data_IF_465472775802
#
_entry.id   IF_465472775802
#
_cell.length_a   1.000
_cell.length_b   1.000
_cell.length_c   1.000
_cell.angle_alpha   90.00
_cell.angle_beta   90.00
_cell.angle_gamma   90.00
#
_symmetry.space_group_name_H-M   'P 1'
#
loop_
_entity.id
_entity.type
_entity.pdbx_description
1 polymer ?
#
# COMPACT_ATOMS: atom_id res chain seq x y z
N UNK A 1 47.09 -30.83 -64.22
CA UNK A 1 47.07 -29.19 -63.52
C UNK A 1 46.07 -30.11 -62.49
N UNK A 2 47.14 -29.59 -60.88
CA UNK A 2 46.77 -30.70 -59.94
C UNK A 2 45.78 -29.73 -58.76
N UNK A 3 45.17 -30.52 -57.67
CA UNK A 3 44.24 -30.35 -56.58
C UNK A 3 44.69 -29.05 -55.68
N UNK A 4 43.22 -28.70 -55.52
CA UNK A 4 43.35 -27.63 -54.05
C UNK A 4 43.89 -28.35 -52.50
N UNK A 5 44.14 -27.26 -52.11
CA UNK A 5 44.43 -27.86 -50.70
C UNK A 5 44.42 -26.74 -49.61
N UNK A 6 43.17 -27.37 -48.58
CA UNK A 6 42.88 -26.28 -47.87
C UNK A 6 43.84 -25.21 -46.52
N UNK A 7 44.45 -24.42 -45.93
CA UNK A 7 44.85 -24.26 -44.82
C UNK A 7 44.13 -23.03 -44.39
N UNK A 8 43.82 -23.12 -43.13
CA UNK A 8 42.98 -22.90 -42.12
C UNK A 8 44.16 -21.60 -41.10
N UNK A 9 43.98 -20.65 -40.71
CA UNK A 9 45.01 -19.84 -39.36
C UNK A 9 43.83 -19.53 -38.12
N UNK A 10 44.67 -19.91 -37.18
CA UNK A 10 44.21 -19.96 -35.58
C UNK A 10 43.92 -18.29 -35.39
N UNK A 11 42.68 -18.31 -34.77
CA UNK A 11 41.99 -16.89 -33.93
C UNK A 11 42.50 -17.08 -32.68
N UNK A 12 43.05 -16.10 -31.97
CA UNK A 12 43.56 -16.75 -30.53
C UNK A 12 42.89 -15.74 -29.39
N UNK A 13 42.63 -16.46 -28.48
CA UNK A 13 41.63 -15.82 -27.59
C UNK A 13 41.86 -14.35 -26.85
N UNK A 14 40.94 -13.35 -27.15
CA UNK A 14 40.74 -12.63 -26.22
C UNK A 14 39.53 -13.02 -25.24
N UNK A 15 40.71 -12.83 -23.44
CA UNK A 15 40.01 -13.12 -22.49
C UNK A 15 39.13 -12.08 -22.79
N UNK A 16 37.69 -11.98 -22.70
CA UNK A 16 36.67 -10.49 -22.45
C UNK A 16 36.32 -10.59 -21.19
N UNK A 17 36.67 -9.67 -20.26
CA UNK A 17 36.52 -9.13 -18.79
C UNK A 17 34.94 -9.84 -18.32
N UNK A 18 34.79 -9.34 -16.67
CA UNK A 18 33.36 -10.23 -16.44
C UNK A 18 32.12 -9.30 -16.84
N UNK A 19 31.27 -10.41 -17.04
CA UNK A 19 29.91 -9.58 -16.77
C UNK A 19 29.74 -8.86 -15.76
N UNK A 20 29.22 -8.13 -15.04
CA UNK A 20 29.06 -7.19 -14.01
C UNK A 20 27.65 -8.36 -13.42
N UNK A 21 27.72 -9.36 -12.66
CA UNK A 21 26.33 -9.64 -11.58
C UNK A 21 25.75 -8.77 -10.95
N UNK A 22 24.31 -8.96 -11.00
CA UNK A 22 23.29 -8.02 -10.51
C UNK A 22 23.78 -8.45 -8.70
N UNK A 23 23.91 -9.44 -8.38
CA UNK A 23 24.60 -9.40 -7.21
C UNK A 23 25.51 -8.10 -6.08
N UNK A 24 26.34 -8.34 -7.00
CA UNK A 24 27.84 -7.17 -6.39
C UNK A 24 27.45 -6.03 -6.32
N UNK A 25 26.11 -5.01 -6.99
CA UNK A 25 26.35 -3.97 -6.53
C UNK A 25 24.59 -3.83 -5.10
N UNK A 26 24.41 -4.87 -4.83
CA UNK A 26 23.17 -5.36 -4.00
C UNK A 26 24.01 -5.42 -2.58
N UNK A 27 24.94 -6.16 -2.67
CA UNK A 27 25.98 -6.33 -1.51
C UNK A 27 26.62 -5.58 -1.15
N UNK A 28 27.25 -4.06 -2.23
CA UNK A 28 27.77 -3.41 -2.16
C UNK A 28 27.03 -2.27 -1.43
N UNK A 29 25.82 -1.87 -2.18
CA UNK A 29 25.03 -1.46 -1.24
C UNK A 29 24.44 -1.44 0.18
N UNK A 30 24.18 -2.76 0.14
CA UNK A 30 24.24 -3.21 1.94
C UNK A 30 25.18 -2.71 3.00
N UNK A 31 26.17 -3.21 2.43
CA UNK A 31 27.45 -2.98 3.20
C UNK A 31 27.82 -1.15 3.05
N UNK A 32 27.57 -0.52 2.28
CA UNK A 32 27.18 0.98 2.34
C UNK A 32 25.90 1.98 3.50
N UNK A 33 24.84 0.99 3.22
CA UNK A 33 24.21 1.57 4.45
C UNK A 33 24.24 0.71 5.74
N UNK A 34 25.17 -0.23 6.16
CA UNK A 34 25.59 -0.39 7.23
C UNK A 34 26.59 0.50 7.77
N UNK A 35 27.71 0.77 6.94
CA UNK A 35 28.32 2.05 7.04
C UNK A 35 28.01 3.19 7.52
N UNK A 36 27.10 3.66 6.90
CA UNK A 36 25.95 4.86 7.15
C UNK A 36 25.44 5.10 8.02
N UNK A 37 24.89 3.70 8.41
CA UNK A 37 24.35 3.26 10.24
C UNK A 37 25.27 3.33 11.43
N UNK A 38 26.43 3.06 10.98
CA UNK A 38 27.14 2.89 12.08
C UNK A 38 27.91 4.42 12.35
N UNK A 39 27.98 5.03 11.44
CA UNK A 39 28.70 6.43 11.33
C UNK A 39 27.65 7.11 11.86
N UNK A 40 26.16 7.34 11.95
CA UNK A 40 25.12 8.13 11.98
C UNK A 40 25.30 7.94 13.41
N UNK A 41 25.38 6.66 14.24
CA UNK A 41 24.83 6.18 15.64
C UNK A 41 26.24 6.61 16.47
N UNK A 42 27.17 6.32 15.89
CA UNK A 42 28.37 6.33 16.27
C UNK A 42 28.28 8.09 16.95
N UNK A 43 27.97 9.09 15.84
CA UNK A 43 28.42 10.73 16.27
C UNK A 43 27.18 10.98 17.10
N UNK A 44 26.01 10.36 17.18
CA UNK A 44 25.08 10.60 17.59
C UNK A 44 24.91 10.20 19.45
N UNK A 45 25.69 8.40 19.11
CA UNK A 45 25.48 8.24 20.85
C UNK A 45 26.99 9.34 21.06
N UNK A 46 28.10 9.89 20.10
CA UNK A 46 29.30 10.18 21.01
C UNK A 46 30.38 9.39 21.44
N UNK A 47 30.02 8.44 20.53
CA UNK A 47 30.88 7.06 20.98
C UNK A 47 31.24 6.32 19.59
N UNK A 48 32.52 5.45 18.98
CA UNK A 48 32.18 4.13 18.13
C UNK A 48 31.79 3.42 18.26
N UNK A 49 30.80 3.01 17.70
CA UNK A 49 30.03 1.70 17.49
C UNK A 49 30.44 0.35 16.84
N UNK A 50 30.67 -0.70 17.53
CA UNK A 50 31.64 -1.80 17.73
C UNK A 50 30.65 -3.25 17.24
N UNK A 51 29.30 -2.51 17.04
CA UNK A 51 28.05 -3.20 16.85
C UNK A 51 28.16 -3.75 15.06
N UNK A 52 28.18 -5.07 14.72
CA UNK A 52 28.23 -5.31 13.26
C UNK A 52 26.82 -4.98 13.04
N UNK A 53 26.65 -4.14 11.68
CA UNK A 53 25.16 -3.89 11.00
C UNK A 53 24.47 -4.92 9.97
N UNK A 54 23.64 -5.56 10.58
CA UNK A 54 23.02 -6.61 9.31
C UNK A 54 21.77 -6.00 8.14
N UNK A 55 21.72 -6.46 6.81
CA UNK A 55 21.17 -5.79 6.00
C UNK A 55 19.92 -6.58 6.08
N UNK A 56 18.57 -6.17 5.74
CA UNK A 56 17.27 -6.30 5.81
C UNK A 56 17.02 -6.14 4.03
N UNK A 57 15.81 -6.30 3.91
CA UNK A 57 15.02 -6.05 2.34
C UNK A 57 14.66 -4.54 2.69
N UNK A 58 14.48 -3.64 3.75
CA UNK A 58 14.44 -2.45 3.18
C UNK A 58 15.21 -1.50 4.09
N UNK A 59 16.42 -2.24 4.33
CA UNK A 59 17.73 -1.31 4.84
C UNK A 59 18.93 -1.97 5.76
N UNK A 60 19.32 -1.25 6.44
CA UNK A 60 20.47 -1.95 7.15
C UNK A 60 20.14 -1.96 8.86
N UNK A 61 20.22 -3.04 9.80
CA UNK A 61 20.15 -2.18 11.12
C UNK A 61 21.30 -2.74 12.39
N UNK A 62 21.82 -2.80 13.57
CA UNK A 62 22.50 -3.01 14.42
C UNK A 62 21.69 -2.73 15.64
N UNK A 63 22.68 -3.10 16.69
CA UNK A 63 21.95 -3.68 18.44
C UNK A 63 22.88 -2.97 19.20
N UNK A 64 22.21 -2.15 19.71
CA UNK A 64 23.65 -0.96 20.95
C UNK A 64 23.29 -1.50 22.30
N UNK A 65 23.63 -1.95 22.98
CA UNK A 65 22.78 -1.79 24.68
C UNK A 65 22.00 -2.10 24.53
N UNK A 66 21.00 -2.82 24.16
CA UNK A 66 19.72 -3.69 23.59
C UNK A 66 18.77 -2.45 22.76
N UNK A 67 19.14 -1.65 22.37
CA UNK A 67 18.64 -0.74 21.53
C UNK A 67 18.60 -0.89 20.06
N UNK A 68 17.77 -1.04 19.14
CA UNK A 68 17.88 -1.37 17.36
C UNK A 68 17.95 0.15 16.91
N UNK A 69 19.02 0.05 16.28
CA UNK A 69 19.25 1.63 15.28
C UNK A 69 18.53 0.73 13.78
N UNK A 70 17.76 0.87 13.30
CA UNK A 70 17.70 0.56 12.14
C UNK A 70 17.59 2.26 10.91
N UNK A 71 18.73 2.17 9.74
CA UNK A 71 18.24 2.74 8.83
C UNK A 71 17.51 1.93 7.61
N UNK A 72 16.89 3.10 7.16
CA UNK A 72 15.33 2.71 5.63
C UNK A 72 16.38 3.18 4.80
N UNK A 73 16.12 2.40 3.86
CA UNK A 73 16.79 2.61 2.40
C UNK A 73 15.41 3.43 1.29
N UNK A 74 15.51 4.26 1.00
CA UNK A 74 14.41 5.03 0.15
C UNK A 74 13.01 5.22 0.65
N UNK A 75 12.02 4.70 -0.05
CA UNK A 75 10.68 4.82 0.75
C UNK A 75 10.48 4.44 1.85
N UNK A 76 10.15 5.32 2.90
CA UNK A 76 9.96 4.82 4.10
C UNK A 76 8.65 4.48 4.54
N UNK A 77 7.61 5.06 3.67
CA UNK A 77 6.38 4.62 4.08
C UNK A 77 5.56 3.66 4.69
N UNK A 78 6.76 2.44 4.00
CA UNK A 78 5.53 1.24 4.49
C UNK A 78 7.18 0.27 5.14
N UNK A 79 7.55 0.70 6.14
CA UNK A 79 9.03 0.66 6.77
C UNK A 79 9.15 0.15 8.12
N UNK A 80 7.72 0.46 8.74
CA UNK A 80 7.77 0.59 10.19
C UNK A 80 7.90 -0.59 11.00
N UNK A 81 6.70 -1.57 10.25
CA UNK A 81 6.62 -3.17 10.83
C UNK A 81 7.92 -4.11 10.40
N UNK A 82 8.23 -3.67 9.56
CA UNK A 82 9.43 -4.34 8.77
C UNK A 82 10.71 -4.45 10.15
N UNK A 83 10.85 -2.89 10.61
CA UNK A 83 11.71 -2.69 11.55
C UNK A 83 11.49 -3.00 12.84
N UNK A 84 10.31 -2.76 13.47
CA UNK A 84 9.85 -3.64 14.50
C UNK A 84 10.01 -4.74 14.06
N UNK A 85 9.32 -5.74 13.53
CA UNK A 85 9.95 -7.31 13.23
C UNK A 85 11.49 -7.67 13.15
N UNK A 86 12.78 -6.69 12.80
CA UNK A 86 14.07 -7.34 12.97
C UNK A 86 13.99 -6.54 14.32
N UNK A 87 13.84 -5.87 14.91
CA UNK A 87 14.36 -5.28 16.32
C UNK A 87 13.94 -6.49 17.09
N UNK A 88 13.00 -7.07 17.44
CA UNK A 88 12.30 -8.26 18.07
C UNK A 88 12.95 -9.22 17.85
N UNK A 89 13.09 -9.78 16.24
CA UNK A 89 14.13 -10.72 16.43
C UNK A 89 15.48 -10.47 16.85
N UNK A 90 16.11 -9.16 17.34
CA UNK A 90 17.46 -9.84 17.88
C UNK A 90 17.28 -8.78 19.37
N UNK A 91 16.14 -9.47 20.07
CA UNK A 91 15.54 -9.64 21.50
C UNK A 91 15.89 -8.17 21.98
N UNK A 92 15.45 -6.82 21.16
CA UNK A 92 16.01 -5.47 21.08
C UNK A 92 14.43 -5.11 22.19
N UNK A 93 15.12 -3.89 22.80
CA UNK A 93 14.02 -3.58 23.88
C UNK A 93 13.33 -2.35 23.49
N UNK A 94 13.95 -1.50 22.68
CA UNK A 94 13.47 -0.56 20.98
C UNK A 94 14.07 -0.20 20.35
N UNK A 95 13.45 0.64 19.71
CA UNK A 95 13.55 0.50 18.38
C UNK A 95 14.30 2.48 18.43
N UNK A 96 15.02 2.47 17.52
CA UNK A 96 15.89 3.83 16.90
C UNK A 96 15.44 3.80 15.35
N UNK A 97 14.18 4.20 14.54
CA UNK A 97 14.12 4.55 13.05
C UNK A 97 14.92 5.41 12.55
N UNK A 98 15.54 4.99 11.41
CA UNK A 98 16.35 6.40 10.65
C UNK A 98 15.79 6.32 9.36
N UNK A 99 14.79 7.50 9.10
CA UNK A 99 14.49 7.59 7.37
C UNK A 99 14.14 9.08 7.14
N UNK A 100 14.51 9.18 5.97
CA UNK A 100 14.47 10.56 5.04
C UNK A 100 13.31 10.82 4.40
N UNK A 101 12.78 10.19 4.09
CA UNK A 101 11.03 9.92 3.03
C UNK A 101 10.17 9.42 4.97
N UNK A 102 8.26 9.69 4.80
CA UNK A 102 7.27 9.54 5.31
C UNK A 102 7.79 9.69 7.14
N UNK A 103 9.06 10.24 7.44
CA UNK A 103 8.85 10.57 8.58
C UNK A 103 7.64 10.83 9.75
N UNK A 104 7.25 11.75 9.39
CA UNK A 104 6.13 12.45 10.24
C UNK A 104 4.96 11.32 10.38
N UNK A 105 4.69 10.23 9.44
CA UNK A 105 3.41 9.21 9.14
C UNK A 105 4.54 8.32 10.28
N UNK A 106 5.58 7.44 9.90
CA UNK A 106 6.81 6.41 10.75
C UNK A 106 6.12 7.04 12.58
N UNK A 107 6.29 8.86 12.78
CA UNK A 107 6.00 8.87 14.12
C UNK A 107 5.02 8.76 14.77
N UNK A 108 3.94 9.48 13.87
CA UNK A 108 2.48 9.10 14.00
C UNK A 108 2.10 7.44 14.51
N UNK A 109 2.46 6.72 13.74
CA UNK A 109 2.72 5.23 13.62
C UNK A 109 3.35 4.72 15.29
N UNK A 110 4.51 5.33 15.15
CA UNK A 110 4.84 4.87 16.38
C UNK A 110 4.08 4.89 17.50
N UNK A 111 3.83 5.94 17.80
CA UNK A 111 3.23 6.62 19.20
C UNK A 111 1.96 5.38 19.54
N UNK A 112 1.42 4.40 18.35
CA UNK A 112 0.70 3.69 18.76
C UNK A 112 1.00 2.27 18.94
N UNK A 113 2.62 1.89 19.79
CA UNK A 113 2.95 0.33 20.08
C UNK A 113 3.14 0.91 21.52
N UNK A 114 3.30 0.25 22.43
CA UNK A 114 3.72 0.00 23.78
C UNK A 114 5.41 -0.36 23.52
N UNK A 115 5.73 -0.78 22.71
CA UNK A 115 7.16 -1.40 22.17
C UNK A 115 7.75 0.70 21.98
N UNK A 116 8.89 0.68 23.33
CA UNK A 116 9.50 2.09 22.42
C UNK A 116 9.82 2.48 21.59
N UNK A 117 9.29 3.12 20.96
CA UNK A 117 9.83 3.61 18.94
C UNK A 117 10.49 5.09 19.06
N UNK A 118 11.59 5.36 18.64
CA UNK A 118 11.78 7.04 18.22
C UNK A 118 12.14 6.51 16.75
N UNK A 119 11.52 8.02 16.08
CA UNK A 119 11.80 8.31 15.03
C UNK A 119 12.54 8.98 14.34
N UNK A 120 13.79 9.79 13.66
CA UNK A 120 14.81 10.39 13.42
C UNK A 120 14.87 10.35 11.83
N UNK A 121 15.07 11.90 11.56
CA UNK A 121 15.50 12.26 10.17
C UNK A 121 16.80 12.15 10.18
N UNK A 122 17.60 11.73 9.24
CA UNK A 122 19.16 11.77 9.06
C UNK A 122 19.30 13.44 8.59
N UNK A 123 19.87 14.38 8.24
CA UNK A 123 20.12 15.19 8.21
C UNK A 123 21.49 15.31 8.20
N UNK A 124 22.64 14.77 6.71
CA UNK A 124 23.85 14.84 6.40
C UNK A 124 24.14 13.75 7.52
N UNK A 125 24.94 14.22 8.66
CA UNK A 125 25.66 13.12 10.25
C UNK A 125 24.69 13.38 11.15
N UNK A 126 23.57 14.59 11.03
CA UNK A 126 22.78 14.60 12.39
C UNK A 126 21.64 13.97 12.33
N UNK A 127 21.13 13.16 13.62
CA UNK A 127 19.82 12.78 13.47
C UNK A 127 19.00 13.73 14.56
N UNK A 128 17.98 14.41 13.88
CA UNK A 128 16.97 15.30 14.10
C UNK A 128 15.80 14.32 14.81
N UNK A 129 15.03 14.95 15.62
CA UNK A 129 14.11 13.61 16.52
C UNK A 129 12.62 14.26 15.52
N UNK A 130 12.14 13.34 14.79
CA UNK A 130 10.83 13.29 14.28
C UNK A 130 9.34 13.38 14.98
N UNK A 131 8.43 14.82 15.03
CA UNK A 131 7.20 15.33 15.33
C UNK A 131 6.26 14.57 14.25
N UNK A 132 5.64 13.70 15.25
CA UNK A 132 4.14 13.07 15.18
C UNK A 132 3.50 13.59 13.89
N UNK A 133 3.07 14.04 12.60
CA UNK A 133 2.41 14.56 12.05
C UNK A 133 1.15 13.92 12.20
N UNK A 134 -0.01 15.38 11.91
CA UNK A 134 -1.55 14.78 12.33
C UNK A 134 -2.29 14.36 11.89
N UNK A 135 -3.36 13.46 12.01
CA UNK A 135 -4.29 13.22 10.93
C UNK A 135 -4.77 14.23 10.09
N UNK A 136 -4.77 14.49 8.55
CA UNK A 136 -5.82 15.60 8.06
C UNK A 136 -6.56 15.43 8.15
N UNK A 137 -7.70 16.29 7.98
CA UNK A 137 -9.10 16.01 7.54
C UNK A 137 -8.90 15.33 6.81
N UNK A 138 -10.60 14.29 6.57
CA UNK A 138 -11.10 13.94 5.71
C UNK A 138 -11.82 14.63 4.57
N UNK A 139 -11.29 15.07 3.67
CA UNK A 139 -12.10 15.45 2.10
C UNK A 139 -13.28 15.31 2.16
N UNK A 140 -14.07 15.99 1.94
CA UNK A 140 -15.70 15.86 2.13
C UNK A 140 -15.36 15.57 0.54
N UNK A 141 -16.36 14.88 -0.05
CA UNK A 141 -16.96 14.66 -1.45
C UNK A 141 -17.57 16.48 -2.05
N UNK A 142 -17.24 16.54 -3.07
CA UNK A 142 -18.05 17.93 -3.79
C UNK A 142 -19.30 17.48 -4.37
N UNK A 143 -20.20 18.49 -3.97
CA UNK A 143 -21.60 18.08 -4.46
C UNK A 143 -21.58 18.17 -5.85
N UNK A 144 -20.82 18.68 -6.95
CA UNK A 144 -20.94 18.25 -8.18
C UNK A 144 -20.83 16.97 -8.81
N UNK A 145 -19.77 16.33 -7.49
CA UNK A 145 -19.21 14.87 -7.71
C UNK A 145 -20.47 13.74 -7.29
N UNK A 146 -20.82 13.95 -5.91
CA UNK A 146 -22.41 13.64 -5.42
C UNK A 146 -23.49 14.02 -6.61
N UNK A 147 -23.37 14.32 -7.14
CA UNK A 147 -24.53 14.50 -8.35
C UNK A 147 -24.85 13.40 -9.03
N UNK A 148 -23.25 13.01 -9.76
CA UNK A 148 -23.05 11.85 -10.35
C UNK A 148 -23.47 10.62 -9.67
N UNK A 149 -23.65 10.00 -8.65
CA UNK A 149 -23.95 8.66 -7.58
C UNK A 149 -25.40 8.41 -8.29
N UNK A 150 -26.28 8.89 -9.06
CA UNK A 150 -27.25 8.54 -9.03
C UNK A 150 -26.85 7.71 -10.83
N UNK A 151 -26.01 8.45 -11.53
CA UNK A 151 -25.84 8.14 -12.60
C UNK A 151 -25.08 6.12 -12.43
N UNK A 152 -24.13 6.39 -11.31
CA UNK A 152 -23.38 5.39 -10.88
C UNK A 152 -24.39 4.23 -10.33
N UNK A 153 -25.20 4.39 -9.88
CA UNK A 153 -26.54 3.68 -9.34
C UNK A 153 -26.95 3.08 -10.61
N UNK A 154 -27.94 3.80 -11.70
CA UNK A 154 -28.35 3.61 -12.83
C UNK A 154 -27.40 2.51 -13.64
N UNK A 155 -26.61 2.85 -13.66
CA UNK A 155 -25.50 1.42 -14.16
C UNK A 155 -25.45 0.57 -13.49
N UNK A 156 -25.70 0.37 -12.51
CA UNK A 156 -25.76 -0.73 -11.76
C UNK A 156 -24.44 -1.18 -11.40
N UNK A 157 -23.45 -0.14 -10.48
CA UNK A 157 -22.12 0.08 -9.93
C UNK A 157 -22.78 0.26 -8.59
N UNK A 158 -22.14 0.30 -7.06
CA UNK A 158 -22.39 0.66 -5.99
C UNK A 158 -21.79 2.00 -5.65
N UNK A 159 -22.10 2.97 -5.39
CA UNK A 159 -21.57 4.39 -5.07
C UNK A 159 -20.68 4.38 -3.50
N UNK A 160 -19.12 4.72 -3.83
CA UNK A 160 -18.26 4.88 -3.00
C UNK A 160 -17.78 6.40 -2.67
N UNK A 161 -17.80 6.67 -1.57
CA UNK A 161 -17.14 7.68 -1.42
C UNK A 161 -15.88 7.71 -0.37
N UNK A 162 -14.32 7.83 -0.81
CA UNK A 162 -13.29 7.15 -0.16
C UNK A 162 -12.54 8.69 -0.88
N UNK A 163 -11.82 9.61 0.62
CA UNK A 163 -11.06 10.68 0.61
C UNK A 163 -11.83 11.73 -0.22
N UNK A 164 -13.11 11.51 -0.04
CA UNK A 164 -13.60 12.70 -1.08
C UNK A 164 -13.88 12.45 -2.80
N UNK A 165 -13.11 11.02 -2.96
CA UNK A 165 -13.58 10.98 -4.32
C UNK A 165 -14.61 9.98 -4.18
N UNK A 166 -16.20 10.44 -5.50
CA UNK A 166 -16.68 9.37 -5.73
C UNK A 166 -16.41 8.59 -6.81
N UNK A 167 -16.59 7.61 -6.92
CA UNK A 167 -16.09 6.05 -7.18
C UNK A 167 -17.52 5.30 -7.61
N UNK A 168 -17.72 4.48 -8.43
CA UNK A 168 -18.81 3.60 -8.59
C UNK A 168 -17.75 2.15 -8.07
N UNK A 169 -18.40 0.67 -7.79
CA UNK A 169 -17.39 -0.75 -7.50
C UNK A 169 -18.85 -2.06 -7.82
N UNK A 170 -18.19 -2.88 -8.34
CA UNK A 170 -18.35 -4.02 -7.97
C UNK A 170 -17.92 -4.77 -7.48
N UNK A 171 -18.56 -5.10 -6.38
CA UNK A 171 -17.97 -6.09 -5.63
C UNK A 171 -16.18 -5.68 -4.69
N UNK A 172 -16.59 -4.30 -4.78
CA UNK A 172 -15.08 -3.96 -4.08
C UNK A 172 -13.98 -3.17 -5.26
N UNK A 173 -14.52 -3.49 -6.32
CA UNK A 173 -13.36 -3.31 -7.54
C UNK A 173 -13.94 -1.32 -8.27
N UNK A 174 -12.92 -1.11 -8.50
CA UNK A 174 -13.23 0.62 -8.69
C UNK A 174 -13.93 0.24 -10.15
N UNK A 175 -15.48 0.82 -10.91
CA UNK A 175 -15.36 0.54 -12.06
C UNK A 175 -15.51 1.60 -12.97
N UNK A 176 -16.09 2.73 -12.08
CA UNK A 176 -15.41 3.95 -12.64
C UNK A 176 -15.33 5.42 -11.41
N UNK A 177 -15.11 6.72 -12.01
CA UNK A 177 -14.39 7.58 -11.34
C UNK A 177 -15.15 9.01 -11.29
N UNK A 178 -15.86 9.48 -10.69
CA UNK A 178 -15.98 10.90 -10.92
C UNK A 178 -14.41 11.74 -11.02
N UNK A 179 -14.12 12.96 -12.13
CA UNK A 179 -13.06 13.49 -12.47
C UNK A 179 -13.46 14.72 -12.36
N UNK A 180 -12.10 15.68 -12.22
CA UNK A 180 -13.03 17.30 -13.03
C UNK A 180 -12.06 17.18 -14.25
N UNK A 181 -11.20 16.74 -14.89
CA UNK A 181 -10.44 16.89 -15.89
C UNK A 181 -10.31 15.32 -16.61
N UNK A 182 -10.61 15.16 -17.84
CA UNK A 182 -10.41 14.03 -18.72
C UNK A 182 -8.93 13.29 -18.11
N UNK A 183 -8.79 11.87 -17.67
CA UNK A 183 -7.74 11.18 -18.05
C UNK A 183 -7.14 10.59 -19.52
N UNK A 184 -6.11 11.89 -19.72
CA UNK A 184 -6.16 11.81 -20.94
C UNK A 184 -4.43 12.20 -21.04
N UNK A 185 -3.59 11.57 -21.65
CA UNK A 185 -2.04 11.76 -22.05
C UNK A 185 -0.97 10.67 -20.85
N UNK A 186 -1.66 9.57 -20.11
CA UNK A 186 -0.75 9.01 -19.49
C UNK A 186 -0.24 8.31 -19.96
N UNK A 187 -0.73 7.59 -21.32
CA UNK A 187 -0.33 6.59 -21.92
C UNK A 187 0.91 7.07 -22.90
N UNK A 188 0.96 8.48 -23.28
CA UNK A 188 1.45 8.76 -24.46
C UNK A 188 3.39 8.79 -24.27
N UNK A 189 3.60 8.75 -22.82
CA UNK A 189 4.55 8.79 -22.63
C UNK A 189 5.43 7.72 -23.29
N UNK A 190 5.30 7.05 -24.23
CA UNK A 190 6.25 5.97 -24.80
C UNK A 190 6.48 6.43 -26.42
N UNK A 191 5.89 7.54 -27.07
CA UNK A 191 6.57 8.60 -27.81
C UNK A 191 5.38 9.34 -28.42
N UNK A 192 6.55 10.62 -29.27
CA UNK A 192 6.16 11.66 -29.03
C UNK A 192 4.68 11.66 -30.46
N UNK A 193 3.77 11.51 -30.33
CA UNK A 193 2.43 11.70 -30.86
C UNK A 193 1.78 13.15 -30.20
N UNK A 194 1.71 14.50 -30.41
CA UNK A 194 1.45 15.04 -29.93
C UNK A 194 -0.32 15.44 -30.64
N UNK A 195 -1.12 14.21 -29.50
CA UNK A 195 -2.66 14.57 -29.56
C UNK A 195 -3.30 16.22 -29.05
N UNK A 196 -2.70 16.67 -29.62
CA UNK A 196 -3.19 18.16 -28.94
C UNK A 196 -4.94 18.66 -29.26
N UNK A 197 -5.25 18.13 -30.38
CA UNK A 197 -6.79 17.63 -30.76
C UNK A 197 -7.72 17.43 -30.28
N UNK A 198 -7.97 16.65 -29.42
CA UNK A 198 -9.04 15.80 -28.50
C UNK A 198 -9.02 16.17 -27.16
N UNK A 199 -8.83 17.02 -26.40
CA UNK A 199 -8.87 17.25 -25.16
C UNK A 199 -10.48 17.79 -25.00
N UNK A 200 -10.51 16.83 -24.45
CA UNK A 200 -12.18 17.34 -23.99
C UNK A 200 -12.58 18.35 -23.39
N UNK A 201 -13.71 19.27 -23.36
CA UNK A 201 -13.60 20.48 -22.73
C UNK A 201 -13.72 20.21 -20.99
N UNK A 202 -12.86 20.49 -20.24
CA UNK A 202 -12.65 20.66 -18.69
C UNK A 202 -14.38 20.44 -18.12
N UNK A 203 -14.40 19.78 -17.59
CA UNK A 203 -15.60 19.57 -16.42
C UNK A 203 -15.99 18.72 -15.85
N UNK A 204 -16.53 18.14 -14.38
CA UNK A 204 -17.04 17.18 -13.88
C UNK A 204 -17.91 16.05 -14.63
N UNK A 205 -16.98 14.94 -14.97
CA UNK A 205 -17.26 13.67 -15.49
C UNK A 205 -17.50 12.59 -14.88
N UNK A 206 -17.60 11.73 -15.40
CA UNK A 206 -17.78 10.18 -14.58
C UNK A 206 -17.20 9.20 -15.67
N UNK A 207 -15.97 9.03 -15.31
CA UNK A 207 -15.00 7.85 -16.12
C UNK A 207 -15.04 6.60 -15.99
N UNK A 208 -15.38 5.94 -17.28
CA UNK A 208 -15.52 4.46 -16.61
C UNK A 208 -14.50 3.56 -17.36
N UNK A 209 -14.30 2.83 -16.13
CA UNK A 209 -12.94 1.86 -16.50
C UNK A 209 -12.47 1.15 -15.58
N UNK A 210 -11.79 -0.19 -15.53
CA UNK A 210 -10.94 -0.86 -13.83
C UNK A 210 -9.68 0.14 -13.83
N UNK A 211 -9.87 0.95 -13.32
CA UNK A 211 -8.34 1.91 -13.01
C UNK A 211 -8.06 2.96 -13.87
N UNK A 212 -6.85 3.75 -14.14
CA UNK A 212 -6.68 5.06 -14.72
C UNK A 212 -6.39 4.49 -16.16
N UNK A 213 -5.75 3.16 -16.54
CA UNK A 213 -5.29 3.26 -18.22
C UNK A 213 -6.34 3.04 -18.73
N UNK A 214 -7.07 1.61 -17.90
CA UNK A 214 -8.56 1.40 -18.47
C UNK A 214 -9.74 2.70 -18.61
N UNK A 215 -9.45 3.46 -17.81
CA UNK A 215 -10.47 4.57 -17.82
C UNK A 215 -9.89 5.80 -19.25
N UNK A 216 -8.67 5.80 -19.05
CA UNK A 216 -8.18 6.51 -20.64
C UNK A 216 -8.11 5.81 -21.60
N UNK A 217 -8.15 4.34 -21.81
CA UNK A 217 -8.28 3.54 -23.04
C UNK A 217 -9.39 3.81 -23.57
N UNK A 218 -10.78 3.38 -22.57
CA UNK A 218 -12.39 3.70 -22.75
C UNK A 218 -12.61 4.94 -23.03
N UNK A 219 -12.07 6.16 -22.58
CA UNK A 219 -12.13 7.33 -23.19
C UNK A 219 -11.82 7.25 -25.06
N UNK A 220 -10.28 7.43 -25.07
CA UNK A 220 -10.00 7.06 -26.50
C UNK A 220 -10.72 6.31 -27.64
N UNK A 221 -11.44 5.47 -27.03
CA UNK A 221 -11.85 4.69 -27.94
C UNK A 221 -13.69 4.25 -27.95
N UNK A 222 -14.02 5.06 -26.69
CA UNK A 222 -15.93 5.50 -27.08
C UNK A 222 -15.71 7.22 -27.31
N UNK A 223 -14.88 7.92 -27.46
CA UNK A 223 -15.14 9.54 -26.74
C UNK A 223 -15.99 10.15 -25.62
N UNK A 224 -16.72 11.27 -25.47
CA UNK A 224 -17.14 12.13 -24.51
C UNK A 224 -18.21 11.14 -23.73
N UNK A 225 -19.01 9.86 -24.33
CA UNK A 225 -20.01 9.27 -23.89
C UNK A 225 -19.35 7.96 -22.76
N UNK A 226 -19.52 8.28 -21.35
CA UNK A 226 -19.87 7.15 -20.23
C UNK A 226 -21.23 7.90 -19.94
N UNK A 227 -22.14 7.08 -20.90
CA UNK A 227 -23.76 6.86 -20.47
C UNK A 227 -23.65 5.50 -18.91
N UNK A 228 -25.17 5.47 -18.62
CA UNK A 228 -25.67 5.03 -17.67
C UNK A 228 -25.41 3.32 -18.56
N UNK A 229 -25.59 2.80 -20.03
CA UNK A 229 -25.20 1.95 -20.91
C UNK A 229 -23.90 1.58 -20.56
N UNK A 230 -22.82 2.37 -20.77
CA UNK A 230 -21.27 2.20 -20.85
C UNK A 230 -20.95 1.40 -19.90
N UNK A 231 -21.28 1.88 -18.50
CA UNK A 231 -21.32 1.86 -16.91
C UNK A 231 -21.88 0.30 -16.87
N UNK A 232 -23.01 0.15 -17.55
CA UNK A 232 -24.06 -1.44 -17.14
C UNK A 232 -23.04 -2.47 -18.05
N UNK A 233 -22.27 -2.25 -19.14
CA UNK A 233 -21.75 -2.81 -19.84
C UNK A 233 -20.26 -3.76 -19.17
N UNK A 234 -19.70 -2.68 -18.72
CA UNK A 234 -18.84 -2.74 -17.52
C UNK A 234 -19.07 -3.38 -16.13
N UNK A 235 -20.29 -3.21 -15.50
CA UNK A 235 -20.33 -4.22 -15.14
C UNK A 235 -21.26 -5.41 -14.78
N UNK A 236 -21.60 -5.95 -16.22
CA UNK A 236 -21.32 -7.01 -16.12
C UNK A 236 -20.80 -7.31 -16.40
N UNK A 237 -19.93 -7.20 -17.38
CA UNK A 237 -18.82 -8.14 -17.34
C UNK A 237 -17.24 -8.06 -16.11
N UNK A 238 -17.46 -7.21 -15.33
CA UNK A 238 -17.08 -7.54 -13.67
C UNK A 238 -17.63 -8.39 -12.96
N UNK A 239 -19.11 -8.63 -13.09
CA UNK A 239 -19.93 -9.44 -11.88
C UNK A 239 -19.42 -11.00 -13.02
N UNK A 240 -19.30 -11.29 -14.22
CA UNK A 240 -19.31 -12.11 -14.84
C UNK A 240 -17.85 -13.00 -14.07
N UNK A 241 -16.93 -11.81 -14.24
CA UNK A 241 -15.40 -12.74 -13.93
C UNK A 241 -15.05 -12.45 -12.39
N UNK A 242 -15.61 -11.80 -11.42
CA UNK A 242 -15.44 -11.49 -9.87
C UNK A 242 -16.34 -12.37 -8.78
N UNK A 243 -16.23 -13.36 -8.73
CA UNK A 243 -16.73 -13.96 -7.74
C UNK A 243 -16.05 -15.56 -6.88
N UNK A 244 -16.17 -15.83 -5.85
CA UNK A 244 -15.26 -16.77 -5.09
C UNK A 244 -15.17 -17.93 -5.89
N UNK A 245 -16.33 -18.12 -6.78
CA UNK A 245 -16.24 -19.38 -7.61
C UNK A 245 -15.40 -19.04 -9.23
N UNK A 246 -14.93 -18.12 -9.13
CA UNK A 246 -14.35 -17.38 -10.58
C UNK A 246 -12.97 -18.06 -10.73
N UNK A 247 -12.94 -18.27 -12.07
CA UNK A 247 -12.04 -19.26 -12.42
C UNK A 247 -10.79 -17.83 -12.49
N UNK A 248 -9.52 -18.11 -12.43
CA UNK A 248 -8.52 -17.23 -12.28
C UNK A 248 -8.95 -16.07 -13.84
N UNK A 249 -9.04 -15.35 -12.99
CA UNK A 249 -9.39 -13.77 -13.82
C UNK A 249 -8.57 -12.76 -13.61
N UNK A 250 -7.89 -11.32 -14.14
CA UNK A 250 -7.46 -10.73 -14.19
C UNK A 250 -8.33 -9.59 -12.74
N UNK A 251 -9.42 -9.61 -13.15
CA UNK A 251 -10.72 -8.73 -12.24
C UNK A 251 -10.85 -9.28 -11.11
N UNK A 252 -10.77 -10.79 -11.12
CA UNK A 252 -10.98 -10.94 -9.51
C UNK A 252 -9.54 -11.18 -8.86
N UNK A 253 -8.62 -10.97 -9.14
CA UNK A 253 -7.48 -10.64 -8.53
C UNK A 253 -7.09 -9.09 -8.05
N UNK A 254 -7.43 -8.17 -8.54
CA UNK A 254 -7.32 -6.70 -8.14
C UNK A 254 -8.08 -6.37 -6.96
N UNK A 255 -7.40 -5.92 -6.15
CA UNK A 255 -7.67 -5.24 -4.99
C UNK A 255 -8.99 -6.52 -4.16
N UNK A 256 -7.97 -7.36 -3.53
CA UNK A 256 -8.48 -8.79 -2.85
C UNK A 256 -9.41 -8.15 -1.34
N UNK A 257 -8.19 -7.45 -0.92
CA UNK A 257 -8.69 -6.75 0.49
C UNK A 257 -9.86 -5.89 0.69
N UNK A 258 -10.56 -5.27 -0.88
CA UNK A 258 -11.41 -4.55 -1.10
C UNK A 258 -12.70 -5.38 -1.60
N UNK A 259 -12.69 -6.82 -2.45
CA UNK A 259 -13.39 -8.13 -2.23
C UNK A 259 -13.78 -8.74 -0.78
N UNK A 260 -12.66 -8.79 0.07
CA UNK A 260 -13.02 -9.41 1.21
C UNK A 260 -13.60 -8.63 2.45
N UNK A 261 -13.94 -7.06 2.33
CA UNK A 261 -14.61 -6.16 2.97
C UNK A 261 -15.83 -6.12 2.63
N UNK A 262 -15.99 -6.04 0.99
CA UNK A 262 -17.26 -6.45 0.56
C UNK A 262 -17.97 -7.40 1.11
N UNK A 263 -17.63 -8.90 0.53
CA UNK A 263 -18.10 -10.27 1.72
C UNK A 263 -18.35 -9.61 3.04
N UNK A 264 -17.47 -9.28 3.71
CA UNK A 264 -18.15 -8.59 5.24
C UNK A 264 -19.39 -7.62 5.80
N UNK A 265 -19.58 -6.77 4.44
CA UNK A 265 -20.49 -5.77 3.96
C UNK A 265 -21.99 -6.74 3.53
N UNK A 266 -21.60 -7.65 2.95
CA UNK A 266 -22.52 -8.33 2.33
C UNK A 266 -23.20 -9.36 3.35
N UNK A 267 -22.11 -10.17 4.09
CA UNK A 267 -22.59 -11.02 4.96
C UNK A 267 -21.84 -10.91 6.63
N UNK A 268 -22.24 -10.00 7.28
CA UNK A 268 -21.64 -9.05 8.32
C UNK A 268 -21.24 -10.92 9.79
N UNK A 269 -22.13 -11.68 9.33
CA UNK A 269 -21.89 -12.89 10.43
C UNK A 269 -20.42 -13.25 10.19
N UNK A 270 -20.12 -13.42 9.46
CA UNK A 270 -18.61 -14.15 8.78
C UNK A 270 -18.01 -13.47 9.46
N UNK A 271 -17.85 -12.44 9.70
CA UNK A 271 -16.53 -11.45 10.75
C UNK A 271 -16.96 -10.96 12.08
N UNK A 272 -17.81 -12.09 12.53
CA UNK A 272 -18.98 -11.72 13.64
C UNK A 272 -19.67 -10.32 14.06
N UNK A 273 -20.17 -10.13 13.05
CA UNK A 273 -20.44 -8.18 13.30
C UNK A 273 -21.86 -8.97 12.95
N UNK A 274 -23.02 -7.65 13.28
CA UNK A 274 -24.37 -8.09 13.01
C UNK A 274 -24.20 -7.01 11.68
N UNK A 275 -23.69 -5.75 11.86
CA UNK A 275 -23.45 -4.67 10.45
C UNK A 275 -22.37 -4.51 10.33
N UNK A 276 -21.86 -4.24 9.24
CA UNK A 276 -20.67 -4.23 8.96
C UNK A 276 -20.64 -2.30 7.77
N UNK A 277 -19.78 -1.35 7.68
CA UNK A 277 -20.14 -0.03 7.16
C UNK A 277 -18.56 -0.25 6.41
N UNK A 278 -17.85 0.22 5.41
CA UNK A 278 -16.88 0.60 4.61
C UNK A 278 -16.54 1.77 4.96
N UNK A 279 -15.54 2.56 5.17
CA UNK A 279 -14.20 3.37 5.95
C UNK A 279 -13.09 3.56 4.85
N UNK A 280 -13.17 5.08 5.24
CA UNK A 280 -11.53 5.38 4.68
C UNK A 280 -10.78 4.93 5.46
N UNK A 281 -9.57 4.34 4.53
CA UNK A 281 -7.92 3.89 4.69
C UNK A 281 -7.38 5.43 5.47
N UNK A 282 -6.65 5.18 6.39
CA UNK A 282 -5.50 6.41 7.08
C UNK A 282 -4.86 7.45 6.01
N UNK A 283 -4.58 6.30 4.70
CA UNK A 283 -4.22 7.04 3.69
C UNK A 283 -4.40 6.80 2.16
N UNK A 284 -4.76 7.41 1.03
CA UNK A 284 -5.50 7.14 0.04
C UNK A 284 -4.74 5.65 -0.88
N UNK A 285 -5.63 5.04 -1.04
CA UNK A 285 -4.93 3.94 -1.86
C UNK A 285 -4.17 4.42 -3.50
N UNK A 286 -3.27 4.11 -3.72
CA UNK A 286 -2.62 4.89 -5.32
C UNK A 286 -3.14 4.44 -6.31
N UNK A 287 -3.41 2.96 -6.27
CA UNK A 287 -4.03 2.29 -7.25
C UNK A 287 -4.84 0.73 -6.76
N UNK A 288 -5.59 0.13 -7.58
CA UNK A 288 -6.34 -1.07 -7.87
C UNK A 288 -4.99 -2.09 -8.12
N UNK A 289 -4.08 -2.17 -8.31
CA UNK A 289 -3.07 -2.84 -8.62
C UNK A 289 -2.58 -2.84 -7.69
N UNK A 290 -2.13 -2.18 -6.21
CA UNK A 290 -1.68 -2.22 -5.42
C UNK A 290 -1.63 -2.55 -4.29
N UNK A 291 -0.98 -3.80 -3.63
CA UNK A 291 -1.63 -4.10 -2.45
C UNK A 291 -1.93 -3.03 -1.34
N UNK A 292 -3.07 -3.01 -0.98
CA UNK A 292 -3.44 -1.89 0.31
C UNK A 292 -4.42 -2.39 1.27
N UNK A 293 -4.01 -2.30 2.43
CA UNK A 293 -5.67 -3.12 3.59
C UNK A 293 -6.83 -1.95 2.88
N UNK A 294 -8.20 -2.50 3.11
CA UNK A 294 -9.26 -2.10 2.92
C UNK A 294 -9.81 -1.89 4.62
N UNK A 295 -10.71 -0.95 5.08
CA UNK A 295 -11.43 -0.52 6.11
C UNK A 295 -12.60 -0.58 6.27
N UNK A 296 -13.16 -1.16 7.51
CA UNK A 296 -14.97 -1.08 7.64
C UNK A 296 -15.01 -0.81 9.25
N UNK A 297 -16.25 -0.62 9.60
CA UNK A 297 -16.48 -0.64 11.07
C UNK A 297 -17.84 -0.88 11.04
N UNK A 298 -17.49 -2.40 12.00
CA UNK A 298 -18.75 -3.36 12.12
C UNK A 298 -19.15 -3.06 13.43
N UNK A 299 -20.23 -3.58 13.97
CA UNK A 299 -20.65 -3.35 15.11
C UNK A 299 -20.99 -4.61 15.67
N UNK A 300 -20.93 -5.38 16.72
CA UNK A 300 -20.88 -6.70 17.18
C UNK A 300 -22.27 -6.82 17.96
N UNK A 301 -22.27 -7.97 18.74
CA UNK A 301 -23.88 -8.33 19.05
C UNK A 301 -24.46 -7.71 20.22
N UNK A 302 -22.96 -6.84 21.15
CA UNK A 302 -22.88 -6.32 21.95
C UNK A 302 -23.40 -4.56 21.88
N UNK A 303 -23.52 -4.16 20.45
CA UNK A 303 -23.56 -2.94 20.37
C UNK A 303 -21.77 -2.25 20.04
N UNK A 304 -20.92 -2.78 20.24
CA UNK A 304 -19.96 -2.58 19.84
C UNK A 304 -19.00 -2.47 18.47
N UNK A 305 -18.34 -1.05 18.35
CA UNK A 305 -17.77 -0.80 17.19
C UNK A 305 -16.55 -0.71 16.71
N UNK A 306 -16.39 -1.55 16.42
CA UNK A 306 -15.04 -2.35 16.32
C UNK A 306 -14.28 -1.82 14.62
N UNK A 307 -13.27 -1.89 14.49
CA UNK A 307 -12.18 -1.24 13.45
C UNK A 307 -11.96 -2.61 12.57
N UNK A 308 -12.46 -3.20 11.63
CA UNK A 308 -12.25 -3.81 10.60
C UNK A 308 -11.35 -3.46 9.72
N UNK A 309 -9.52 -4.37 9.94
CA UNK A 309 -8.95 -4.12 8.48
C UNK A 309 -8.96 -5.43 7.76
N UNK A 310 -9.30 -5.61 6.68
CA UNK A 310 -9.23 -6.28 5.60
C UNK A 310 -7.50 -6.09 4.52
N UNK A 311 -6.59 -7.19 4.51
CA UNK A 311 -5.42 -7.48 4.07
C UNK A 311 -5.69 -9.02 3.38
N UNK A 312 -4.80 -9.16 1.84
CA UNK A 312 -3.94 -10.01 1.25
C UNK A 312 -2.89 -10.21 1.23
N UNK A 313 -1.68 -11.20 1.45
CA UNK A 313 -0.66 -11.12 1.32
C UNK A 313 -0.16 -11.43 2.52
N UNK A 314 1.32 -12.08 2.35
CA UNK A 314 1.91 -10.99 3.88
C UNK A 314 2.59 -9.93 3.78
N UNK A 315 1.70 -8.78 4.50
CA UNK A 315 1.66 -7.76 4.97
C UNK A 315 2.92 -7.42 6.03
N UNK A 316 3.98 -6.46 6.13
CA UNK A 316 4.54 -6.71 7.77
C UNK A 316 4.24 -5.09 8.30
N UNK A 317 3.60 -4.54 7.51
CA UNK A 317 3.33 -2.97 7.26
C UNK A 317 1.62 -3.24 8.12
N UNK A 318 0.76 -4.33 8.03
CA UNK A 318 -0.78 -4.52 8.04
C UNK A 318 -0.56 -3.68 9.71
N UNK A 319 -0.14 -4.02 10.82
CA UNK A 319 -0.14 -3.87 12.37
C UNK A 319 -0.06 -2.32 12.49
N UNK A 320 1.31 -1.76 12.10
CA UNK A 320 1.24 -0.42 11.93
C UNK A 320 0.23 0.58 11.08
N UNK A 321 -0.60 -0.02 9.94
CA UNK A 321 -1.68 0.66 8.99
C UNK A 321 -3.11 0.57 9.87
N UNK A 322 -3.23 -0.51 11.03
CA UNK A 322 -4.26 -0.72 11.27
C UNK A 322 -4.45 0.09 12.37
N UNK A 323 -3.52 0.09 13.34
CA UNK A 323 -3.29 1.01 14.18
C UNK A 323 -3.87 2.65 13.87
N UNK A 324 -3.20 3.27 12.60
CA UNK A 324 -2.95 4.33 12.11
C UNK A 324 -4.70 4.67 11.35
N UNK A 325 -5.29 3.25 10.97
CA UNK A 325 -6.78 3.39 10.95
C UNK A 325 -7.72 3.94 11.55
N UNK A 326 -7.40 3.01 13.01
CA UNK A 326 -8.21 3.09 14.07
C UNK A 326 -8.62 5.11 14.66
N UNK A 327 -6.56 5.63 14.77
CA UNK A 327 -6.86 6.83 14.96
C UNK A 327 -7.22 7.30 14.32
N UNK A 328 -7.17 7.20 12.70
CA UNK A 328 -7.74 7.81 11.87
C UNK A 328 -9.28 8.40 11.89
N UNK A 329 -10.47 7.33 12.22
CA UNK A 329 -11.73 7.72 12.42
C UNK A 329 -11.90 7.59 13.51
N UNK A 330 -11.14 7.90 14.58
CA UNK A 330 -11.24 8.73 15.37
C UNK A 330 -11.74 10.12 15.54
N UNK A 331 -10.50 10.61 14.74
CA UNK A 331 -9.78 12.31 14.60
C UNK A 331 -11.27 12.34 13.43
N UNK A 332 -11.50 11.59 12.65
CA UNK A 332 -12.39 12.35 11.85
C UNK A 332 -14.16 11.89 11.93
N UNK A 333 -14.27 11.87 13.44
CA UNK A 333 -15.73 11.96 14.38
C UNK A 333 -16.15 10.59 14.76
N UNK A 334 -15.42 9.42 14.32
CA UNK A 334 -15.80 7.90 15.04
C UNK A 334 -15.09 8.09 16.47
N UNK A 335 -15.84 8.93 17.48
CA UNK A 335 -15.64 8.70 18.31
C UNK A 335 -15.87 7.46 19.37
N UNK A 336 -16.31 6.81 18.97
CA UNK A 336 -17.49 5.77 19.88
C UNK A 336 -16.82 4.48 19.69
N UNK A 337 -15.49 4.34 18.90
CA UNK A 337 -14.72 2.82 18.27
C UNK A 337 -14.31 2.24 19.48
N UNK A 338 -14.61 1.09 19.57
CA UNK A 338 -14.00 0.06 20.49
C UNK A 338 -12.10 0.23 20.55
N UNK A 339 -11.64 0.02 21.75
CA UNK A 339 -10.14 -0.33 21.79
C UNK A 339 -9.59 -1.60 21.10
N UNK A 340 -10.25 -2.01 19.92
CA UNK A 340 -10.07 -3.32 19.66
C UNK A 340 -10.21 -2.80 18.40
N UNK A 341 -9.34 -3.84 17.54
CA UNK A 341 -9.14 -3.77 16.02
C UNK A 341 -8.88 -5.04 15.57
N UNK A 342 -9.96 -6.03 14.55
CA UNK A 342 -9.65 -7.17 13.96
C UNK A 342 -9.48 -6.85 12.13
N UNK A 343 -8.21 -7.62 12.20
CA UNK A 343 -7.64 -8.18 11.14
C UNK A 343 -7.95 -9.24 10.34
N UNK A 344 -8.34 -9.24 9.33
CA UNK A 344 -8.97 -10.20 8.78
C UNK A 344 -7.93 -10.33 7.19
N UNK A 345 -8.09 -11.78 7.45
CA UNK A 345 -6.88 -12.30 6.45
C UNK A 345 -7.24 -13.47 5.93
N UNK A 346 -6.60 -13.90 5.02
CA UNK A 346 -6.35 -15.34 4.30
C UNK A 346 -5.99 -16.55 5.42
N UNK A 347 -6.06 -17.87 5.56
CA UNK A 347 -5.13 -18.63 6.15
C UNK A 347 -3.76 -18.25 5.89
N UNK A 348 -3.54 -18.49 4.54
CA UNK A 348 -2.33 -18.35 3.83
C UNK A 348 -1.15 -16.91 4.18
N UNK A 349 -1.96 -16.16 4.57
CA UNK A 349 -1.33 -15.01 4.33
C UNK A 349 -1.40 -14.66 5.91
N UNK A 350 -1.84 -15.45 7.08
CA UNK A 350 -1.43 -14.70 8.30
C UNK A 350 -0.49 -15.36 9.00
N UNK A 351 0.94 -15.15 8.88
CA UNK A 351 2.21 -15.67 9.50
C UNK A 351 2.41 -15.01 10.86
N UNK A 352 3.35 -15.66 11.81
CA UNK A 352 3.53 -15.56 12.97
C UNK A 352 3.91 -14.04 13.08
N UNK A 353 4.84 -13.46 12.51
CA UNK A 353 5.24 -12.14 12.37
C UNK A 353 4.71 -11.13 13.01
N UNK A 354 3.29 -11.38 12.37
CA UNK A 354 1.81 -10.28 12.01
C UNK A 354 1.33 -10.60 13.51
N UNK A 355 1.39 -11.68 14.41
CA UNK A 355 0.78 -11.79 15.81
C UNK A 355 1.66 -11.30 16.38
N UNK A 356 2.86 -11.21 16.67
CA UNK A 356 4.08 -10.62 17.08
C UNK A 356 3.80 -9.71 17.06
N UNK A 357 3.71 -8.67 16.04
CA UNK A 357 3.47 -7.46 15.84
C UNK A 357 2.63 -7.49 16.53
N UNK A 358 1.41 -7.25 16.99
CA UNK A 358 0.31 -7.10 17.13
C UNK A 358 0.25 -7.12 18.64
N UNK A 359 1.03 -7.77 19.36
CA UNK A 359 1.14 -8.06 20.66
C UNK A 359 1.81 -6.90 21.18
N UNK A 360 2.42 -5.99 20.41
CA UNK A 360 3.60 -5.28 20.73
C UNK A 360 2.34 -3.66 20.73
N UNK A 361 1.29 -3.61 20.20
CA UNK A 361 0.22 -2.33 19.46
C UNK A 361 -0.04 -2.06 21.72
N UNK A 362 -0.53 -0.11 21.06
CA UNK A 362 -1.53 0.09 22.06
C UNK A 362 -2.50 -0.43 22.42
N UNK A 363 -3.30 -0.88 21.46
CA UNK A 363 -4.72 -1.43 21.80
C UNK A 363 -4.69 -3.16 21.27
N UNK A 364 -6.24 -3.42 21.39
CA UNK A 364 -6.05 -4.79 21.56
C UNK A 364 -6.15 -4.60 19.77
N UNK A 365 -5.46 -5.84 18.95
CA UNK A 365 -5.67 -6.50 18.27
C UNK A 365 -5.23 -7.90 17.78
N UNK A 366 -6.82 -8.16 17.26
CA UNK A 366 -6.91 -9.68 16.91
C UNK A 366 -6.72 -9.75 15.58
N UNK A 367 -6.19 -11.09 15.34
CA UNK A 367 -5.91 -11.33 13.84
C UNK A 367 -7.38 -12.89 13.93
N UNK A 368 -7.98 -12.43 12.78
CA UNK A 368 -9.21 -13.56 12.40
C UNK A 368 -8.56 -13.72 10.67
N UNK A 369 -9.05 -15.41 10.65
CA UNK A 369 -8.87 -15.40 8.81
C UNK A 369 -10.37 -16.00 8.24
N UNK A 370 -10.68 -15.38 7.15
CA UNK A 370 -11.52 -15.52 5.72
C UNK A 370 -11.08 -16.35 5.21
N UNK A 371 -11.99 -18.06 5.19
CA UNK A 371 -11.99 -18.69 3.46
C UNK A 371 -12.61 -18.20 2.86
#
# INVERSE_FOLDING_TARGET
MPHHTSYGYPYRHGRFGGVNRPTDNTELRQRLLGVKLKALVGDHLGTAVDAEPSGFRSGSGLVVDGRAWVLIDGDASRSLGPAIAWAIRHDAESLDLIAETATGLLARRAGYFSFPISVWFAEDRLLLPVVAEPHAPLPAARDEHTDLIATIEAGGAEPCIEHGVVTGEVRGLEVCRVVDEPTIGRLIDIGEIELSGQLGEPGVRLEVGVGVNDREAFQLLHGDLPTVDALSGVVEAVRSHRSADAPQHPLNRMAPERFLRWEAVNDPARVDMVSVEPASAPVPRPSMKDQAPAVAVGVDDGGRRNVLVFSSGVDLDLVPFALDAHAALAAWGDTELASEITLHLRDNDLVSITRDLAEHAAVTVRCSTLN
#
